data_IF_348211738759
#
_entry.id   IF_348211738759
#
_cell.length_a   1.000
_cell.length_b   1.000
_cell.length_c   1.000
_cell.angle_alpha   90.00
_cell.angle_beta   90.00
_cell.angle_gamma   90.00
#
_symmetry.space_group_name_H-M   'P 1'
#
loop_
_entity.id
_entity.type
_entity.pdbx_description
1 polymer ?
#
# COMPACT_ATOMS: atom_id res chain seq x y z
N UNK A 1 10.00 11.62 0.34
CA UNK A 1 9.74 10.39 0.45
C UNK A 1 9.43 8.97 -0.59
N UNK A 2 10.01 8.10 -1.02
CA UNK A 2 8.76 7.39 -2.18
C UNK A 2 8.92 5.92 -1.52
N UNK A 3 7.77 5.55 -0.60
CA UNK A 3 7.44 4.06 -0.17
C UNK A 3 6.29 3.20 -0.57
N UNK A 4 7.27 2.46 -1.21
CA UNK A 4 6.46 0.93 -1.65
C UNK A 4 6.39 0.12 -1.11
N UNK A 5 4.99 -0.02 -0.84
CA UNK A 5 4.53 -1.32 -0.19
C UNK A 5 3.43 -2.14 -0.75
N UNK A 6 3.13 -3.00 0.19
CA UNK A 6 1.87 -3.97 -0.32
C UNK A 6 0.98 -3.64 0.97
N UNK A 7 -0.17 -3.11 0.81
CA UNK A 7 -1.40 -2.85 1.09
C UNK A 7 -2.00 -4.70 1.97
N UNK A 8 -1.92 -4.02 3.25
CA UNK A 8 -2.00 -5.60 4.61
C UNK A 8 -0.94 -5.76 4.84
N UNK A 9 0.07 -6.50 4.19
CA UNK A 9 1.20 -6.86 4.85
C UNK A 9 1.91 -5.93 5.39
N UNK A 10 2.23 -5.06 4.79
CA UNK A 10 2.87 -4.11 5.58
C UNK A 10 1.83 -3.15 6.69
N UNK A 11 2.06 -3.40 7.92
CA UNK A 11 0.98 -2.55 8.65
C UNK A 11 1.85 -1.27 8.46
N UNK A 12 0.86 0.31 8.79
CA UNK A 12 1.07 1.07 9.00
C UNK A 12 0.41 1.70 10.48
N UNK A 13 0.90 2.06 11.08
CA UNK A 13 1.17 3.15 12.55
C UNK A 13 0.60 4.36 11.82
N UNK A 14 0.39 4.92 12.77
CA UNK A 14 -0.13 6.82 13.00
C UNK A 14 1.36 7.02 12.56
N UNK A 15 1.43 7.62 11.52
CA UNK A 15 2.61 8.63 11.17
C UNK A 15 2.79 9.87 10.82
N UNK A 16 3.48 10.60 10.79
CA UNK A 16 3.60 12.13 10.48
C UNK A 16 4.08 12.18 9.10
N UNK A 17 2.31 11.66 8.16
CA UNK A 17 2.76 11.62 6.52
C UNK A 17 3.15 12.88 5.77
N UNK A 18 3.47 13.87 6.24
CA UNK A 18 3.92 14.77 5.44
C UNK A 18 4.57 15.09 4.83
N UNK A 19 6.03 14.10 4.69
CA UNK A 19 6.74 13.50 3.46
C UNK A 19 6.79 12.34 2.87
N UNK A 20 5.60 11.39 3.20
CA UNK A 20 5.39 10.20 2.40
C UNK A 20 4.73 10.47 1.36
N UNK A 21 5.29 9.74 0.16
CA UNK A 21 4.40 9.02 -0.83
C UNK A 21 4.16 7.78 -1.05
N UNK A 22 2.91 7.28 -0.81
CA UNK A 22 2.59 5.97 -0.67
C UNK A 22 2.26 5.69 -2.09
N UNK A 23 3.03 4.06 -2.62
CA UNK A 23 3.41 3.48 -3.45
C UNK A 23 2.43 2.12 -3.44
N UNK A 24 1.34 1.87 -3.44
CA UNK A 24 1.07 0.27 -3.20
C UNK A 24 1.73 -0.59 -4.40
N UNK A 25 2.22 -1.93 -4.31
CA UNK A 25 2.63 -2.66 -5.24
C UNK A 25 1.95 -3.77 -5.08
N UNK A 26 1.49 -4.44 -6.06
CA UNK A 26 0.87 -5.79 -6.12
C UNK A 26 1.87 -6.73 -6.61
N UNK A 27 2.81 -7.85 -6.00
CA UNK A 27 3.81 -8.85 -6.26
C UNK A 27 3.01 -10.16 -5.90
N UNK A 28 4.00 -11.13 -6.74
CA UNK A 28 3.22 -12.39 -6.73
C UNK A 28 3.83 -13.42 -5.44
N UNK A 29 4.76 -12.44 -5.29
CA UNK A 29 5.75 -13.18 -3.93
C UNK A 29 4.83 -12.64 -2.77
N UNK A 30 3.98 -11.55 -3.15
CA UNK A 30 2.74 -10.72 -1.85
C UNK A 30 2.09 -11.57 -1.83
N UNK A 31 1.29 -12.10 -3.06
CA UNK A 31 0.04 -12.69 -2.93
C UNK A 31 -0.06 -13.94 -2.29
N UNK A 32 1.46 -14.76 -2.65
CA UNK A 32 1.66 -16.01 -2.35
C UNK A 32 1.92 -15.63 -0.87
N UNK A 33 2.25 -14.82 -0.16
CA UNK A 33 2.37 -14.60 1.29
C UNK A 33 0.90 -14.27 1.82
N UNK A 34 0.37 -13.82 1.06
CA UNK A 34 -1.15 -13.44 1.82
C UNK A 34 -2.18 -14.60 1.60
N UNK A 35 -1.77 -15.10 0.76
CA UNK A 35 -2.62 -16.68 0.35
C UNK A 35 -2.07 -17.79 2.01
N UNK A 36 -1.04 -17.67 2.18
CA UNK A 36 -0.34 -18.40 2.97
C UNK A 36 -0.69 -17.96 4.43
N UNK A 37 -0.90 -16.98 4.13
CA UNK A 37 -1.57 -16.02 5.98
C UNK A 37 -2.95 -16.44 6.07
N UNK A 38 -3.64 -16.19 5.19
CA UNK A 38 -5.20 -16.55 4.67
C UNK A 38 -5.24 -18.09 5.30
N UNK A 39 -4.59 -18.58 5.38
CA UNK A 39 -4.58 -19.93 5.58
C UNK A 39 -5.38 -20.84 4.04
N UNK A 40 -5.26 -20.72 3.11
CA UNK A 40 -5.72 -20.73 2.02
C UNK A 40 -4.94 -22.12 1.12
N UNK A 41 -5.92 -22.74 0.37
CA UNK A 41 -5.42 -24.28 -0.54
C UNK A 41 -3.85 -23.70 -1.56
N UNK A 42 -2.52 -24.17 -1.12
CA UNK A 42 -1.64 -23.62 -1.69
C UNK A 42 -1.39 -24.08 -3.46
N UNK A 43 -2.68 -23.27 -4.06
CA UNK A 43 -2.55 -24.18 -5.62
C UNK A 43 -2.80 -22.29 -6.09
N UNK A 44 -2.97 -23.04 -7.59
CA UNK A 44 -2.73 -21.47 -8.23
C UNK A 44 -3.82 -20.91 -8.75
N UNK A 45 -5.51 -21.31 -8.39
CA UNK A 45 -6.23 -20.95 -8.59
C UNK A 45 -6.17 -19.53 -7.13
N UNK A 46 -5.80 -20.23 -5.87
CA UNK A 46 -5.79 -19.11 -4.73
C UNK A 46 -4.93 -18.11 -4.91
N UNK A 47 -3.90 -18.76 -5.45
CA UNK A 47 -2.24 -17.54 -5.80
C UNK A 47 -3.20 -16.72 -6.53
N UNK A 48 -3.72 -16.47 -7.53
CA UNK A 48 -4.53 -15.94 -8.89
C UNK A 48 -5.64 -15.02 -8.24
N UNK A 49 -6.42 -15.38 -7.40
CA UNK A 49 -7.35 -14.82 -6.64
C UNK A 49 -6.85 -14.09 -5.57
N UNK A 50 -5.82 -14.18 -4.94
CA UNK A 50 -5.15 -13.28 -4.05
C UNK A 50 -4.05 -12.05 -4.43
N UNK A 51 -3.61 -13.03 -5.66
CA UNK A 51 -3.15 -11.67 -5.91
C UNK A 51 -4.27 -10.63 -7.42
N UNK A 52 -5.51 -10.68 -7.77
CA UNK A 52 -6.31 -9.88 -8.33
C UNK A 52 -6.97 -9.11 -6.87
N UNK A 53 -7.09 -9.85 -6.14
CA UNK A 53 -7.18 -9.54 -4.45
C UNK A 53 -6.92 -7.61 -4.08
N UNK A 54 -5.17 -8.33 -3.85
CA UNK A 54 -4.01 -7.44 -3.99
C UNK A 54 -4.37 -6.00 -4.54
N UNK A 55 -4.26 -6.77 -6.23
CA UNK A 55 -4.44 -5.35 -7.28
C UNK A 55 -6.00 -4.80 -7.13
N UNK A 56 -6.92 -5.70 -7.05
CA UNK A 56 -8.13 -4.28 -6.46
C UNK A 56 -8.01 -3.39 -5.01
N UNK A 57 -7.11 -4.39 -3.78
CA UNK A 57 -6.84 -3.53 -2.77
C UNK A 57 -6.58 -2.22 -3.22
N UNK A 58 -5.07 -1.95 -4.02
CA UNK A 58 -4.17 -1.17 -4.12
C UNK A 58 -4.66 -0.13 -5.44
N UNK A 59 -5.31 -0.60 -6.36
CA UNK A 59 -6.07 0.54 -7.12
C UNK A 59 -7.25 0.99 -6.18
N UNK A 60 -8.29 0.75 -5.18
CA UNK A 60 -8.93 1.01 -4.51
C UNK A 60 -8.77 2.63 -3.14
N UNK A 61 -7.16 1.93 -2.99
CA UNK A 61 -6.17 2.82 -2.10
C UNK A 61 -6.04 4.20 -2.86
N UNK A 62 -5.42 3.62 -3.98
CA UNK A 62 -5.01 5.08 -5.11
C UNK A 62 -6.23 5.69 -5.57
N UNK A 63 -7.21 5.23 -5.60
CA UNK A 63 -8.62 5.85 -6.01
C UNK A 63 -9.14 6.91 -5.16
N UNK A 64 -8.94 6.58 -3.90
CA UNK A 64 -8.94 7.19 -2.62
C UNK A 64 -8.09 8.23 -2.03
N UNK A 65 -6.66 7.98 -2.18
CA UNK A 65 -5.57 8.70 -1.98
C UNK A 65 -5.96 10.10 -2.97
N UNK A 66 -6.41 9.96 -4.06
CA UNK A 66 -6.11 11.09 -4.73
C UNK A 66 -7.45 12.04 -4.42
N UNK A 67 -8.45 11.84 -3.65
CA UNK A 67 -9.23 12.76 -2.71
C UNK A 67 -8.36 13.35 -2.02
N UNK A 68 -6.78 12.63 -1.20
CA UNK A 68 -6.63 13.21 -0.16
C UNK A 68 -5.69 12.31 0.71
N UNK A 69 -4.28 12.79 0.58
CA UNK A 69 -3.55 11.76 1.58
C UNK A 69 -4.08 11.39 2.99
N UNK A 70 -4.66 11.89 3.63
CA UNK A 70 -5.55 11.54 4.74
C UNK A 70 -6.60 10.67 4.43
N UNK A 71 -7.34 10.73 3.47
CA UNK A 71 -8.43 9.58 2.74
C UNK A 71 -7.63 8.33 2.86
N UNK A 72 -6.43 8.85 1.63
CA UNK A 72 -5.89 7.03 1.80
C UNK A 72 -5.39 6.25 3.26
N UNK A 73 -4.57 6.89 3.29
CA UNK A 73 -4.43 6.56 4.82
C UNK A 73 -5.45 5.91 6.12
N UNK A 74 -6.33 6.69 6.33
CA UNK A 74 -7.73 6.28 6.84
C UNK A 74 -8.79 4.85 6.43
N UNK A 75 -8.00 5.35 5.15
CA UNK A 75 -8.82 3.65 4.16
C UNK A 75 -7.47 2.63 4.75
N UNK A 76 -6.59 2.31 4.53
CA UNK A 76 -5.89 1.31 4.63
C UNK A 76 -5.64 1.22 6.05
N UNK A 77 -5.93 1.39 7.46
CA UNK A 77 -5.80 1.75 8.32
C UNK A 77 -6.98 0.75 9.06
N UNK A 78 -8.27 1.35 8.27
CA UNK A 78 -9.44 0.73 8.50
C UNK A 78 -9.95 -0.53 7.72
N UNK A 79 -8.97 -0.64 6.92
CA UNK A 79 -8.84 -2.01 6.05
C UNK A 79 -7.92 -2.84 6.62
N UNK A 80 -6.89 -2.60 7.93
CA UNK A 80 -6.24 -2.99 8.30
C UNK A 80 -6.84 -3.72 9.68
N UNK A 81 -7.53 -3.24 9.88
CA UNK A 81 -8.31 -3.88 11.19
C UNK A 81 -9.48 -4.55 11.11
N UNK A 82 -9.70 -4.35 10.17
CA UNK A 82 -11.02 -5.27 9.26
C UNK A 82 -10.46 -6.69 8.83
N UNK A 83 -9.64 -6.62 8.20
CA UNK A 83 -8.65 -7.65 7.70
C UNK A 83 -7.77 -8.56 8.67
N UNK A 84 -7.85 -8.24 9.75
CA UNK A 84 -6.80 -8.55 11.01
C UNK A 84 -6.65 -10.30 11.12
N UNK A 85 -8.17 -10.74 11.07
CA UNK A 85 -8.57 -12.01 11.22
C UNK A 85 -9.51 -12.41 9.99
N UNK A 86 -9.27 -12.19 9.36
CA UNK A 86 -9.67 -12.05 7.52
C UNK A 86 -9.05 -12.68 6.79
N UNK A 87 -9.55 -13.48 5.97
CA UNK A 87 -8.92 -13.92 4.32
C UNK A 87 -8.80 -12.56 3.45
N UNK A 88 -7.64 -12.44 2.60
CA UNK A 88 -7.42 -11.40 1.77
C UNK A 88 -8.56 -11.32 0.80
N UNK A 89 -9.32 -12.74 0.51
CA UNK A 89 -10.57 -13.19 -0.37
C UNK A 89 -11.77 -12.39 0.14
N UNK A 90 -12.33 -11.99 1.40
CA UNK A 90 -12.82 -11.36 2.54
C UNK A 90 -12.96 -9.73 2.05
N UNK A 91 -12.27 -9.16 1.36
CA UNK A 91 -12.30 -7.86 1.14
C UNK A 91 -13.02 -8.11 -0.23
N UNK A 92 -14.25 -7.25 -0.43
CA UNK A 92 -15.12 -7.03 -1.69
C UNK A 92 -15.74 -5.42 -1.82
N UNK A 93 -16.90 -5.14 -2.66
CA UNK A 93 -17.32 -4.35 -2.75
C UNK A 93 -17.81 -3.71 -1.28
N UNK A 94 -19.28 -4.64 -0.51
CA UNK A 94 -19.55 -4.07 0.18
C UNK A 94 -18.55 -3.63 1.44
N UNK A 95 -17.67 -4.36 1.97
CA UNK A 95 -16.75 -3.88 3.03
C UNK A 95 -15.56 -2.43 2.38
N UNK A 96 -15.69 -2.44 1.22
CA UNK A 96 -15.06 -0.99 0.48
C UNK A 96 -16.33 -0.21 0.87
N UNK A 97 -17.61 -0.11 0.32
CA UNK A 97 -18.41 0.77 0.72
C UNK A 97 -18.57 1.22 2.08
N UNK A 98 -18.58 0.14 2.96
CA UNK A 98 -18.28 0.69 4.58
C UNK A 98 -17.24 1.43 4.96
N UNK A 99 -16.13 1.08 4.18
CA UNK A 99 -14.76 1.89 4.90
C UNK A 99 -15.32 3.68 4.21
N UNK A 100 -15.62 3.27 2.76
CA UNK A 100 -15.94 4.65 2.46
C UNK A 100 -17.00 5.79 3.33
N UNK A 101 -17.80 5.40 3.71
CA UNK A 101 -18.68 5.76 4.97
C UNK A 101 -18.26 6.20 5.88
N UNK A 102 -17.37 5.32 6.71
CA UNK A 102 -16.44 5.86 7.91
C UNK A 102 -15.64 7.27 7.55
N UNK A 103 -14.99 6.76 6.28
CA UNK A 103 -14.34 8.41 5.78
C UNK A 103 -14.98 9.51 5.57
N UNK A 104 -16.18 9.14 5.52
CA UNK A 104 -16.90 10.59 5.31
C UNK A 104 -16.62 10.45 3.53
N UNK A 105 -16.62 9.56 2.39
CA UNK A 105 -16.22 9.86 0.98
C UNK A 105 -17.29 8.79 0.37
N UNK A 106 -18.06 9.56 -0.78
CA UNK A 106 -18.74 9.30 -1.78
C UNK A 106 -19.01 8.10 -2.60
N UNK A 107 -19.85 6.98 -2.94
CA UNK A 107 -19.22 6.28 -4.33
C UNK A 107 -19.14 7.19 -5.37
N UNK A 108 -19.91 8.13 -5.55
CA UNK A 108 -19.55 9.37 -6.50
C UNK A 108 -17.81 9.93 -6.76
N UNK A 109 -17.44 10.13 -5.73
CA UNK A 109 -16.63 10.66 -5.78
C UNK A 109 -15.43 9.76 -5.97
N UNK A 110 -15.55 8.21 -5.14
CA UNK A 110 -14.52 7.05 -5.48
C UNK A 110 -14.57 6.59 -6.71
N UNK A 111 -15.80 6.78 -7.96
CA UNK A 111 -15.64 6.44 -9.06
C UNK A 111 -14.73 7.60 -9.97
N UNK A 112 -14.74 8.44 -9.28
CA UNK A 112 -14.27 9.76 -10.77
C UNK A 112 -13.21 8.97 -10.73
N UNK A 113 -12.17 8.94 -10.14
CA UNK A 113 -10.61 8.81 -10.27
C UNK A 113 -10.10 7.25 -10.31
N UNK A 114 -11.44 5.89 -10.40
CA UNK A 114 -10.40 5.43 -10.96
C UNK A 114 -9.80 4.84 -11.65
N UNK A 115 -10.09 5.39 -13.05
CA UNK A 115 -9.57 5.32 -13.96
C UNK A 115 -8.14 5.64 -14.14
N UNK A 116 -7.46 6.82 -13.71
CA UNK A 116 -6.55 7.23 -13.28
C UNK A 116 -5.66 6.53 -12.44
N UNK A 117 -6.16 5.88 -11.12
CA UNK A 117 -5.92 5.14 -10.04
C UNK A 117 -5.16 3.73 -10.96
N UNK A 118 -5.49 2.92 -12.33
CA UNK A 118 -5.26 2.17 -12.50
C UNK A 118 -3.38 2.51 -13.64
N UNK A 119 -3.71 3.63 -13.99
CA UNK A 119 -3.00 4.39 -14.38
C UNK A 119 -1.59 4.43 -14.31
N UNK A 120 -1.41 4.86 -12.39
CA UNK A 120 -0.76 5.36 -11.29
C UNK A 120 -0.49 3.56 -10.73
N UNK A 121 -1.38 2.46 -11.02
CA UNK A 121 -0.65 1.86 -10.63
C UNK A 121 0.79 1.05 -11.11
N UNK A 122 0.57 1.10 -12.50
CA UNK A 122 1.29 0.82 -13.74
C UNK A 122 2.75 1.36 -13.65
N UNK A 123 2.70 2.90 -13.28
CA UNK A 123 3.81 3.57 -13.04
C UNK A 123 4.20 3.48 -11.98
N UNK A 124 4.05 2.76 -10.48
CA UNK A 124 4.40 2.78 -9.51
C UNK A 124 4.86 1.59 -9.81
N UNK A 125 4.80 0.12 -10.43
CA UNK A 125 5.06 -0.75 -10.47
C UNK A 125 6.57 -0.71 -11.72
N UNK A 126 6.87 0.42 -12.48
CA UNK A 126 7.52 0.60 -13.34
C UNK A 126 8.49 1.31 -12.56
N UNK A 127 8.46 2.27 -11.71
CA UNK A 127 8.66 3.19 -10.67
C UNK A 127 9.67 2.17 -9.86
N UNK A 128 9.51 1.25 -8.88
CA UNK A 128 9.20 0.37 -8.25
C UNK A 128 10.84 -1.03 -8.84
N UNK A 129 10.46 -1.07 -10.21
CA UNK A 129 11.15 -1.96 -10.92
C UNK A 129 12.73 -1.06 -11.58
N UNK A 130 12.48 0.07 -12.25
CA UNK A 130 13.41 0.87 -12.70
C UNK A 130 14.61 1.50 -11.17
N UNK A 131 14.05 1.55 -10.28
CA UNK A 131 14.91 1.79 -9.35
C UNK A 131 15.63 0.33 -8.78
N UNK A 132 15.65 -0.91 -9.54
CA UNK A 132 15.84 -2.53 -8.77
C UNK A 132 15.96 -3.24 -7.98
N UNK A 133 14.15 -2.51 -7.22
CA UNK A 133 13.45 -3.29 -6.35
C UNK A 133 13.11 -4.18 -6.47
N UNK A 134 13.55 -5.21 -5.48
CA UNK A 134 13.16 -6.91 -5.48
C UNK A 134 12.28 -7.09 -4.55
N UNK A 135 11.88 -6.31 -3.42
CA UNK A 135 11.14 -6.80 -2.33
C UNK A 135 10.39 -5.33 -2.14
N UNK A 136 9.41 -5.27 -0.97
CA UNK A 136 8.76 -4.74 -0.55
C UNK A 136 9.06 -5.26 1.04
N UNK A 137 8.37 -4.04 2.22
CA UNK A 137 8.89 -2.56 1.57
C UNK A 137 9.70 -1.93 1.57
N UNK A 138 10.07 -0.81 0.35
CA UNK A 138 11.28 -0.41 0.03
C UNK A 138 11.22 1.00 -0.07
N UNK A 139 12.09 2.05 -0.24
CA UNK A 139 11.40 3.13 0.22
C UNK A 139 13.03 3.68 -0.54
N UNK A 140 12.88 4.96 -1.15
CA UNK A 140 13.78 6.06 -1.65
C UNK A 140 13.52 7.53 -0.56
N UNK A 141 14.80 7.87 -0.38
CA UNK A 141 14.94 8.49 0.86
C UNK A 141 15.45 9.84 -0.33
N UNK A 142 15.44 10.86 -0.48
CA UNK A 142 15.80 12.26 -1.42
C UNK A 142 16.16 13.09 -0.42
N UNK A 143 17.72 13.31 -0.41
CA UNK A 143 18.30 14.06 0.42
C UNK A 143 18.86 15.14 -0.41
N UNK A 144 19.55 16.50 0.13
CA UNK A 144 19.80 17.35 -0.91
C UNK A 144 21.00 16.79 -2.19
N UNK A 145 21.85 15.81 -1.52
CA UNK A 145 22.86 15.41 -2.29
C UNK A 145 22.59 14.04 -2.76
N UNK A 146 21.56 13.54 -2.44
CA UNK A 146 22.11 11.82 -3.15
C UNK A 146 20.42 11.04 -2.84
N UNK A 147 20.67 10.11 -3.52
CA UNK A 147 19.29 9.66 -3.27
C UNK A 147 19.26 7.90 -2.99
N UNK A 148 18.79 7.41 -1.76
CA UNK A 148 18.85 6.58 -0.81
C UNK A 148 18.32 5.25 -1.17
N UNK A 149 18.34 4.31 -1.19
CA UNK A 149 17.71 3.04 -1.17
C UNK A 149 17.65 2.21 -0.22
N UNK A 150 16.51 1.90 -0.01
CA UNK A 150 16.48 0.93 1.12
C UNK A 150 14.90 -0.11 1.32
N UNK A 151 15.64 -1.56 0.75
CA UNK A 151 14.82 -2.62 0.94
C UNK A 151 14.31 -3.21 2.28
N UNK A 152 12.98 -3.77 1.97
CA UNK A 152 12.90 -4.95 3.54
C UNK A 152 12.92 -3.60 5.09
N UNK A 153 12.71 -2.36 4.86
CA UNK A 153 12.92 -2.06 5.66
C UNK A 153 11.67 -1.20 6.39
N UNK A 154 11.51 -1.84 7.84
CA UNK A 154 10.03 -1.36 8.86
C UNK A 154 10.07 0.18 8.62
N UNK A 155 8.61 0.68 8.33
CA UNK A 155 8.59 2.03 9.21
C UNK A 155 9.41 2.95 10.05
N UNK A 156 9.50 2.36 11.41
CA UNK A 156 10.28 2.52 12.32
C UNK A 156 11.99 3.36 12.24
N UNK A 157 11.61 1.55 11.76
CA UNK A 157 13.33 1.84 11.40
C UNK A 157 14.14 3.05 10.51
N UNK A 158 13.15 3.67 9.07
CA UNK A 158 13.26 4.33 8.28
C UNK A 158 12.96 5.84 9.48
N UNK A 159 11.92 5.62 10.24
CA UNK A 159 11.78 7.26 10.69
C UNK A 159 13.31 7.21 11.97
N UNK A 160 13.68 6.09 12.44
CA UNK A 160 14.81 6.20 13.40
C UNK A 160 15.80 6.80 12.22
N UNK A 161 16.05 6.46 11.66
CA UNK A 161 17.04 6.77 10.69
C UNK A 161 17.42 7.97 10.27
N UNK A 162 15.76 8.33 9.82
CA UNK A 162 15.85 10.09 9.76
C UNK A 162 16.08 10.85 10.73
N UNK A 163 15.72 10.66 11.67
CA UNK A 163 15.45 11.65 13.09
C UNK A 163 17.20 11.27 13.70
N UNK A 164 18.26 10.52 12.91
CA UNK A 164 19.41 10.44 13.18
C UNK A 164 20.20 11.61 12.51
N UNK A 165 19.67 11.19 11.22
CA UNK A 165 20.14 12.70 10.44
C UNK A 165 19.61 13.64 10.58
N UNK A 166 18.65 14.00 10.71
CA UNK A 166 18.74 15.52 10.70
C UNK A 166 19.20 16.08 12.86
N UNK A 167 19.60 15.16 13.44
CA UNK A 167 20.35 15.28 14.58
C UNK A 167 21.66 15.83 14.42
N UNK A 168 21.98 14.83 12.68
CA UNK A 168 23.77 14.93 12.41
C UNK A 168 23.88 15.78 11.42
N UNK A 169 23.20 16.84 11.02
CA UNK A 169 22.78 18.18 10.18
C UNK A 169 22.58 19.42 10.91
#
# INVERSE_FOLDING_TARGET
MHHFFTPILNQFSEFDAHSWYLYPIATLAAAKELRDNSELPKNIENLNASFDRLQKISSDFLTINLHGRKYGRKFILALQERLDNLSILDYNNQMRHEILCEIKLTTADFITHRQFAKKQMIKNAQEFYKNEFTQVPSTLIYTDTECLHIENCSQVLIQNYLRHIEKTA
#
